data_IF_639814978952
#
_entry.id   IF_639814978952
#
_cell.length_a   1.000
_cell.length_b   1.000
_cell.length_c   1.000
_cell.angle_alpha   90.00
_cell.angle_beta   90.00
_cell.angle_gamma   90.00
#
_symmetry.space_group_name_H-M   'P 1'
#
loop_
_entity.id
_entity.type
_entity.pdbx_description
1 polymer ?
#
# COMPACT_ATOMS: atom_id res chain seq x y z
N UNK A 1 -17.36 -9.97 -0.74
CA UNK A 1 -16.45 -8.47 0.10
C UNK A 1 -15.26 -8.26 -0.78
N UNK A 2 -14.42 -7.37 -1.39
CA UNK A 2 -12.79 -7.52 -1.66
C UNK A 2 -12.15 -6.78 -0.41
N UNK A 3 -10.97 -7.34 -0.20
CA UNK A 3 -10.53 -7.20 1.18
C UNK A 3 -9.13 -6.66 0.96
N UNK A 4 -8.97 -5.14 0.88
CA UNK A 4 -7.58 -4.23 1.08
C UNK A 4 -6.62 -4.34 1.77
N UNK A 5 -5.41 -4.29 1.91
CA UNK A 5 -4.62 -3.99 2.64
C UNK A 5 -3.64 -2.72 2.77
N UNK A 6 -4.51 -1.46 3.38
CA UNK A 6 -3.03 -0.45 3.43
C UNK A 6 -1.96 -0.51 4.13
N UNK A 7 -0.89 -0.16 2.67
CA UNK A 7 0.48 -0.36 4.24
C UNK A 7 0.77 0.86 4.52
N UNK A 8 0.75 1.59 5.72
CA UNK A 8 1.58 2.85 6.07
C UNK A 8 -0.36 3.32 6.52
N UNK A 9 0.00 3.58 8.05
CA UNK A 9 -1.28 4.13 8.81
C UNK A 9 -0.97 5.70 9.52
N UNK A 10 0.20 6.22 8.63
CA UNK A 10 0.41 7.87 8.85
C UNK A 10 -0.49 8.58 8.48
N UNK A 11 -0.14 9.78 8.39
CA UNK A 11 -1.12 10.50 7.81
C UNK A 11 -2.10 10.90 6.89
N UNK A 12 -1.79 10.31 5.37
CA UNK A 12 -2.73 9.95 4.76
C UNK A 12 -2.88 8.60 4.55
N UNK A 13 -2.16 7.91 4.54
CA UNK A 13 -2.53 6.23 4.80
C UNK A 13 -4.12 6.24 5.89
N UNK A 14 -3.61 6.77 6.82
CA UNK A 14 -5.11 6.41 7.90
C UNK A 14 -6.35 6.83 7.02
N UNK A 15 -6.50 8.32 6.00
CA UNK A 15 -7.36 8.46 5.70
C UNK A 15 -8.10 7.42 4.17
N UNK A 16 -6.81 7.36 3.94
CA UNK A 16 -7.07 6.33 2.35
C UNK A 16 -7.95 4.97 3.49
N UNK A 17 -7.26 4.43 4.31
CA UNK A 17 -8.30 3.68 5.09
C UNK A 17 -9.35 3.65 5.39
N UNK A 18 -9.95 4.75 6.33
CA UNK A 18 -10.91 5.21 6.66
C UNK A 18 -11.79 5.48 5.27
N UNK A 19 -11.47 6.05 4.27
CA UNK A 19 -12.32 5.92 3.26
C UNK A 19 -12.87 4.88 2.22
N UNK A 20 -12.01 4.11 2.02
CA UNK A 20 -12.00 2.52 1.96
C UNK A 20 -13.05 1.93 2.77
N UNK A 21 -13.02 1.53 3.95
CA UNK A 21 -13.61 1.03 4.81
C UNK A 21 -14.86 1.32 4.68
N UNK A 22 -15.24 2.14 4.41
CA UNK A 22 -16.60 2.31 3.84
C UNK A 22 -17.42 1.17 2.99
N UNK A 23 -16.61 0.57 2.34
CA UNK A 23 -17.03 -0.09 1.25
C UNK A 23 -16.45 -1.73 1.04
N UNK A 24 -15.38 -1.93 1.66
CA UNK A 24 -14.27 -2.63 1.61
C UNK A 24 -14.19 -3.48 3.22
N UNK A 25 -13.51 -4.64 3.04
CA UNK A 25 -12.61 -5.16 4.16
C UNK A 25 -11.49 -4.06 4.04
N UNK A 26 -10.90 -3.90 5.24
CA UNK A 26 -9.51 -3.40 5.39
C UNK A 26 -8.91 -3.60 6.50
N UNK A 27 -7.65 -4.09 6.06
CA UNK A 27 -6.81 -4.29 6.92
C UNK A 27 -5.54 -3.31 6.96
N UNK A 28 -5.10 -2.35 8.30
CA UNK A 28 -4.34 -1.37 7.95
C UNK A 28 -3.10 -1.54 8.78
N UNK A 29 -1.79 -1.47 7.88
CA UNK A 29 -0.31 -2.27 8.67
C UNK A 29 0.39 -1.26 9.01
N UNK A 30 0.95 -1.15 9.94
CA UNK A 30 2.16 0.49 10.56
C UNK A 30 2.93 -0.29 11.58
N UNK A 31 4.30 0.19 11.60
CA UNK A 31 5.23 -0.35 12.59
C UNK A 31 4.90 0.53 13.71
N UNK A 32 4.85 1.88 13.73
CA UNK A 32 4.34 2.66 14.87
C UNK A 32 2.69 2.27 15.65
N UNK A 33 2.43 1.89 16.90
CA UNK A 33 1.18 1.45 17.56
C UNK A 33 0.35 2.60 17.42
N UNK A 34 1.17 4.08 17.54
CA UNK A 34 0.27 5.05 17.80
C UNK A 34 -0.62 5.29 16.52
N UNK A 35 -0.09 4.41 15.10
CA UNK A 35 -0.47 5.38 14.11
C UNK A 35 -2.12 4.15 14.00
N UNK A 36 -1.84 3.40 14.56
CA UNK A 36 -2.85 1.86 14.55
C UNK A 36 -3.91 2.30 15.40
N UNK A 37 -3.38 2.76 16.83
CA UNK A 37 -4.48 3.51 18.06
C UNK A 37 -5.44 4.19 17.00
N UNK A 38 -5.36 5.02 16.28
CA UNK A 38 -5.75 5.97 16.32
C UNK A 38 -7.15 5.67 15.16
N UNK A 39 -7.14 3.92 14.34
CA UNK A 39 -8.20 3.80 13.51
C UNK A 39 -8.97 3.15 14.74
N UNK A 40 -9.34 2.60 15.73
CA UNK A 40 -9.62 1.89 16.92
C UNK A 40 -11.52 2.64 16.53
N UNK A 41 -12.40 1.39 16.73
CA UNK A 41 -13.99 2.03 16.73
C UNK A 41 -14.02 1.62 15.35
N UNK A 42 -13.23 1.54 13.86
CA UNK A 42 -13.66 2.00 12.86
C UNK A 42 -13.70 1.11 12.10
N UNK A 43 -13.52 -0.07 13.00
CA UNK A 43 -14.24 -1.39 11.92
C UNK A 43 -12.79 -1.99 10.66
N UNK A 44 -11.53 -0.99 10.99
CA UNK A 44 -10.40 -1.35 10.24
C UNK A 44 -9.64 -2.42 11.00
N UNK A 45 -8.89 -3.68 10.27
CA UNK A 45 -8.56 -4.53 11.30
C UNK A 45 -6.72 -4.03 11.29
N UNK A 46 -6.41 -3.30 12.35
CA UNK A 46 -4.95 -2.85 12.56
C UNK A 46 -3.91 -4.21 12.70
N UNK A 47 -3.16 -4.34 11.91
CA UNK A 47 -2.00 -5.30 11.78
C UNK A 47 -0.90 -3.85 11.91
N UNK A 48 0.35 -4.66 13.13
CA UNK A 48 1.45 -4.19 13.43
C UNK A 48 2.25 -5.26 12.93
N UNK A 49 2.67 -4.52 11.88
CA UNK A 49 4.10 -5.06 10.97
C UNK A 49 5.19 -3.75 10.73
N UNK A 50 6.57 -4.51 10.53
CA UNK A 50 7.72 -4.23 9.98
C UNK A 50 7.74 -3.90 8.51
N UNK A 51 7.57 -3.05 7.50
CA UNK A 51 7.07 -3.90 5.91
C UNK A 51 8.43 -3.67 5.66
N UNK A 52 9.50 -3.20 5.88
CA UNK A 52 10.84 -3.90 5.28
C UNK A 52 11.19 -5.01 5.81
N UNK A 53 10.42 -5.84 6.62
CA UNK A 53 10.75 -7.21 6.24
C UNK A 53 10.01 -7.73 5.33
N UNK A 54 10.64 -8.28 4.01
CA UNK A 54 9.88 -9.02 2.84
C UNK A 54 9.02 -10.13 3.50
N UNK A 55 9.11 -11.17 4.68
CA UNK A 55 8.27 -11.97 5.02
C UNK A 55 7.13 -11.35 5.81
N UNK A 56 7.17 -10.57 6.61
CA UNK A 56 6.19 -9.81 7.23
C UNK A 56 4.88 -9.29 6.08
N UNK A 57 5.86 -8.85 4.74
CA UNK A 57 5.06 -7.80 3.70
C UNK A 57 4.29 -9.27 3.05
N UNK A 58 4.82 -10.13 2.64
CA UNK A 58 4.39 -11.42 1.99
C UNK A 58 3.23 -12.07 2.65
N UNK A 59 3.26 -12.06 4.52
CA UNK A 59 2.38 -12.74 4.76
C UNK A 59 0.58 -11.72 4.89
N UNK A 60 1.37 -10.39 4.78
CA UNK A 60 -0.04 -9.49 4.17
C UNK A 60 -0.67 -9.48 3.51
N UNK A 61 0.19 -8.84 2.22
CA UNK A 61 0.35 -9.20 0.91
C UNK A 61 -0.97 -10.23 0.04
N UNK A 62 -0.92 -12.12 0.97
CA UNK A 62 -1.01 -13.00 0.26
C UNK A 62 -2.83 -12.77 0.58
N UNK A 63 -3.15 -12.13 1.55
CA UNK A 63 -4.72 -12.51 2.46
C UNK A 63 -4.97 -11.19 1.88
N UNK A 64 -4.69 -10.51 0.76
CA UNK A 64 -5.58 -9.14 0.32
C UNK A 64 -5.67 -9.42 -0.96
N UNK A 65 -6.77 -9.05 -1.55
CA UNK A 65 -7.16 -8.73 -3.20
C UNK A 65 -6.73 -7.32 -3.61
N UNK A 66 -6.12 -6.34 -2.82
CA UNK A 66 -5.71 -4.92 -3.65
C UNK A 66 -4.77 -4.94 -2.42
N UNK A 67 -3.44 -3.76 -2.98
CA UNK A 67 -2.56 -3.16 -2.04
C UNK A 67 -2.78 -1.68 -2.49
N UNK A 68 -2.55 -1.32 -1.31
CA UNK A 68 -2.58 0.51 -0.95
C UNK A 68 -1.09 0.93 -0.51
N UNK A 69 -0.06 1.00 -1.35
CA UNK A 69 1.02 2.01 -0.89
C UNK A 69 0.88 2.85 -0.09
N UNK A 70 1.12 3.48 0.98
CA UNK A 70 1.28 5.13 1.73
C UNK A 70 2.29 4.74 2.46
N UNK A 71 3.25 4.64 2.60
CA UNK A 71 4.68 4.51 3.20
C UNK A 71 6.02 5.13 3.09
N UNK A 72 7.02 5.67 3.67
CA UNK A 72 7.78 6.78 3.86
C UNK A 72 8.44 6.11 2.29
N UNK A 73 9.16 7.27 1.62
CA UNK A 73 9.64 7.02 0.39
C UNK A 73 10.74 6.00 0.11
N UNK A 74 11.53 5.71 1.56
CA UNK A 74 13.33 5.29 1.57
C UNK A 74 12.56 3.75 1.46
N UNK A 75 11.51 3.23 1.91
CA UNK A 75 11.20 1.68 1.95
C UNK A 75 9.69 1.48 0.40
N UNK A 76 9.33 2.47 0.09
CA UNK A 76 7.87 2.28 -0.99
C UNK A 76 8.67 1.65 -2.41
N UNK A 77 9.84 1.85 -3.40
CA UNK A 77 10.44 1.26 -4.17
C UNK A 77 10.86 -0.16 -4.10
N UNK A 78 11.14 -0.76 -2.76
CA UNK A 78 11.21 -2.00 -2.33
C UNK A 78 9.82 -2.95 -1.98
N UNK A 79 8.86 -1.99 -1.38
CA UNK A 79 7.55 -2.63 -0.83
C UNK A 79 6.44 -2.58 -2.16
N UNK A 80 6.64 -1.81 -3.69
CA UNK A 80 6.38 -2.19 -4.66
C UNK A 80 6.24 -3.33 -5.61
N UNK A 81 7.81 -3.43 -5.45
CA UNK A 81 8.71 -4.58 -6.36
C UNK A 81 7.95 -6.00 -6.08
N UNK A 82 8.15 -6.06 -4.41
CA UNK A 82 7.49 -7.38 -3.43
C UNK A 82 6.12 -7.42 -3.42
N UNK A 83 5.55 -6.44 -3.88
CA UNK A 83 3.67 -6.78 -4.09
C UNK A 83 3.58 -7.42 -5.21
N UNK A 84 4.71 -6.24 -6.42
CA UNK A 84 4.28 -6.91 -7.77
C UNK A 84 4.85 -8.67 -7.67
N UNK A 85 6.14 -9.05 -7.10
CA UNK A 85 6.75 -10.23 -7.43
C UNK A 85 5.21 -11.27 -6.56
N UNK A 86 4.63 -10.38 -5.43
CA UNK A 86 3.86 -11.54 -4.84
C UNK A 86 1.91 -11.53 -5.95
N UNK A 87 2.22 -11.09 -6.94
CA UNK A 87 1.03 -11.15 -7.64
C UNK A 87 -0.01 -10.78 -7.38
N UNK A 88 0.17 -9.41 -6.95
CA UNK A 88 -0.66 -8.62 -6.26
C UNK A 88 -0.69 -6.63 -6.85
N UNK A 89 -2.54 -6.59 -7.38
CA UNK A 89 -2.51 -5.23 -7.78
C UNK A 89 -2.43 -3.84 -6.53
N UNK A 90 -1.79 -3.17 -7.30
CA UNK A 90 -1.35 -2.03 -6.20
C UNK A 90 -1.57 -0.75 -6.44
N UNK A 91 -2.06 -0.09 -5.70
CA UNK A 91 -2.34 1.28 -6.01
C UNK A 91 -1.11 2.16 -4.85
N UNK A 92 -0.33 2.95 -5.30
CA UNK A 92 0.85 3.23 -4.48
C UNK A 92 0.68 4.86 -4.47
N UNK A 93 1.53 5.68 -3.70
CA UNK A 93 0.83 7.30 -2.94
C UNK A 93 2.62 7.42 -2.89
N UNK A 94 3.32 6.97 -2.54
CA UNK A 94 4.94 7.08 -2.01
C UNK A 94 6.15 7.66 -3.22
N UNK A 95 6.51 8.54 -2.66
CA UNK A 95 7.61 9.37 -3.32
C UNK A 95 8.68 8.59 -3.20
N UNK A 96 9.59 8.13 -4.21
CA UNK A 96 10.62 7.20 -4.03
C UNK A 96 11.79 7.68 -5.46
N UNK A 97 13.03 8.05 -5.04
CA UNK A 97 13.96 8.37 -6.14
C UNK A 97 13.98 7.46 -7.23
N UNK A 98 13.83 5.98 -6.58
CA UNK A 98 13.56 5.14 -7.92
C UNK A 98 12.73 5.19 -9.27
N UNK A 99 12.90 4.71 -10.16
CA UNK A 99 12.22 5.06 -11.80
C UNK A 99 11.14 3.49 -11.35
N UNK A 100 9.73 3.92 -10.74
CA UNK A 100 8.84 2.65 -10.96
C UNK A 100 8.31 2.14 -12.08
N UNK A 101 8.31 2.57 -13.00
CA UNK A 101 8.10 2.52 -14.49
C UNK A 101 9.40 1.61 -15.10
N UNK A 102 10.97 1.16 -14.50
CA UNK A 102 11.54 0.11 -14.76
C UNK A 102 10.86 -1.19 -13.97
N UNK A 103 9.77 -1.21 -13.24
CA UNK A 103 8.98 -2.48 -12.79
C UNK A 103 7.97 -2.80 -14.03
N UNK A 104 7.57 -2.17 -15.05
CA UNK A 104 6.67 -3.04 -16.12
C UNK A 104 7.00 -4.37 -16.61
N UNK A 105 8.43 -4.70 -16.86
CA UNK A 105 8.29 -6.29 -17.26
C UNK A 105 8.04 -6.87 -16.34
N UNK A 106 8.28 -6.43 -15.21
CA UNK A 106 7.96 -7.72 -13.72
C UNK A 106 6.52 -7.58 -13.55
N UNK A 107 5.75 -6.86 -13.95
CA UNK A 107 4.38 -6.48 -13.64
C UNK A 107 3.52 -7.23 -14.44
N UNK A 108 4.13 -7.09 -15.78
CA UNK A 108 3.62 -8.14 -17.02
C UNK A 108 3.60 -9.06 -17.01
N UNK A 109 5.07 -9.62 -16.26
CA UNK A 109 5.26 -11.23 -16.15
C UNK A 109 4.67 -11.66 -15.11
N UNK A 110 4.06 -10.87 -14.24
CA UNK A 110 3.49 -11.34 -12.96
C UNK A 110 1.83 -10.99 -13.20
N UNK A 111 1.63 -10.56 -14.12
CA UNK A 111 0.11 -10.48 -14.64
C UNK A 111 -0.26 -9.64 -13.55
N UNK A 112 0.17 -8.72 -13.24
CA UNK A 112 -0.01 -7.66 -11.88
C UNK A 112 -0.35 -6.10 -12.43
N UNK A 113 -1.51 -5.39 -12.42
CA UNK A 113 -1.57 -4.07 -12.20
C UNK A 113 -1.04 -3.29 -11.02
N UNK A 114 -0.31 -1.68 -11.74
CA UNK A 114 0.45 -1.42 -10.43
C UNK A 114 0.04 0.35 -11.17
N UNK A 115 -0.34 0.64 -10.43
CA UNK A 115 -0.54 1.90 -10.56
C UNK A 115 -0.16 3.17 -9.62
N UNK A 116 0.84 3.94 -9.93
CA UNK A 116 1.91 4.67 -8.69
C UNK A 116 1.64 6.18 -9.26
N UNK A 117 2.40 6.55 -8.88
CA UNK A 117 2.26 8.16 -8.31
C UNK A 117 0.58 8.90 -8.36
N UNK A 118 0.06 7.91 -7.77
CA UNK A 118 -1.59 8.26 -7.67
C UNK A 118 -1.53 9.29 -6.06
N UNK A 119 -0.64 10.53 -6.18
CA UNK A 119 -0.66 11.66 -4.86
C UNK A 119 -1.59 12.64 -6.00
N UNK A 120 -0.55 13.54 -4.81
CA UNK A 120 -0.55 15.18 -5.35
C UNK A 120 0.40 15.63 -6.44
N UNK A 121 1.23 15.26 -5.88
CA UNK A 121 2.93 15.66 -6.64
C UNK A 121 3.90 14.80 -6.29
N UNK A 122 4.16 13.60 -6.76
CA UNK A 122 3.05 13.52 -8.40
C UNK A 122 1.83 12.64 -8.34
N UNK A 123 1.57 13.00 -9.08
CA UNK A 123 0.09 12.56 -9.30
C UNK A 123 -1.19 13.44 -9.71
N UNK A 124 -2.01 13.98 -9.50
CA UNK A 124 -2.95 14.98 -9.75
C UNK A 124 -1.81 16.02 -10.89
N UNK A 125 -0.89 16.36 -10.18
CA UNK A 125 0.14 17.01 -10.99
C UNK A 125 0.37 16.25 -12.67
N UNK A 126 0.32 15.27 -12.50
CA UNK A 126 0.43 14.38 -13.81
C UNK A 126 -0.63 14.46 -14.80
N UNK A 127 -1.95 14.70 -14.58
CA UNK A 127 -3.08 14.85 -14.87
C UNK A 127 -3.89 16.68 -15.50
N UNK A 128 -3.53 16.96 -14.40
CA UNK A 128 -4.25 18.57 -14.33
C UNK A 128 -3.23 19.55 -15.31
#
# INVERSE_FOLDING_TARGET
MKTIAVLGSGMVGRVIALDLARDFRVTAVDVNPDNLAKLGGTGIEPVRADLSSPRALRKIVDGCDLVVGAVPGSIGFAILREVIAAGRDIVDISFFPEDALGLDDDARTAGVTAIVDCGVAPGMSNII
#
